data_IF_319364836737
#
_entry.id   IF_319364836737
#
_cell.length_a   1.000
_cell.length_b   1.000
_cell.length_c   1.000
_cell.angle_alpha   90.00
_cell.angle_beta   90.00
_cell.angle_gamma   90.00
#
_symmetry.space_group_name_H-M   'P 1'
#
loop_
_entity.id
_entity.type
_entity.pdbx_description
1 polymer ?
#
# COMPACT_ATOMS: atom_id res chain seq x y z
N UNK A 1 -11.86 -6.09 -19.13
CA UNK A 1 -11.16 -4.75 -20.08
C UNK A 1 -10.96 -3.66 -18.69
N UNK A 2 -9.67 -2.97 -19.11
CA UNK A 2 -9.58 -1.44 -18.25
C UNK A 2 -10.66 -0.43 -18.92
N UNK A 3 -11.25 -0.11 -17.75
CA UNK A 3 -11.87 1.54 -17.53
C UNK A 3 -11.25 2.83 -18.73
N UNK A 4 -10.05 3.20 -17.95
CA UNK A 4 -9.19 4.25 -19.05
C UNK A 4 -7.91 3.05 -19.08
N UNK A 5 -7.38 2.84 -20.54
CA UNK A 5 -6.72 2.47 -20.54
C UNK A 5 -5.36 3.11 -20.46
N UNK A 6 -4.43 2.67 -20.03
CA UNK A 6 -2.83 3.42 -19.58
C UNK A 6 -2.35 3.62 -20.59
N UNK A 7 -2.03 5.05 -20.57
CA UNK A 7 -0.96 5.59 -21.45
C UNK A 7 0.18 4.72 -21.95
N UNK A 8 0.94 4.91 -22.78
CA UNK A 8 2.33 4.24 -23.07
C UNK A 8 3.49 5.14 -22.34
N UNK A 9 4.50 3.97 -22.01
CA UNK A 9 5.36 4.94 -21.37
C UNK A 9 6.07 6.44 -22.06
N UNK A 10 5.89 6.00 -23.38
CA UNK A 10 6.65 6.93 -24.37
C UNK A 10 5.42 7.83 -25.16
N UNK A 11 4.10 8.22 -24.80
CA UNK A 11 3.30 8.94 -25.05
C UNK A 11 3.65 10.53 -25.04
N UNK A 12 4.24 10.83 -23.88
CA UNK A 12 4.77 12.29 -24.07
C UNK A 12 6.15 12.52 -23.27
N UNK A 13 6.72 13.46 -23.31
CA UNK A 13 8.34 13.50 -22.32
C UNK A 13 7.91 13.47 -21.15
N UNK A 14 7.02 14.00 -20.60
CA UNK A 14 6.97 14.11 -19.00
C UNK A 14 6.55 12.36 -18.55
N UNK A 15 5.59 11.60 -19.47
CA UNK A 15 4.91 10.38 -19.16
C UNK A 15 6.32 9.57 -19.52
N UNK A 16 7.37 9.49 -19.90
CA UNK A 16 8.35 9.23 -20.63
C UNK A 16 9.69 9.06 -18.69
N UNK A 17 9.42 10.65 -18.94
CA UNK A 17 10.56 10.53 -17.55
C UNK A 17 9.82 9.79 -16.02
N UNK A 18 8.38 9.80 -16.19
CA UNK A 18 7.76 9.58 -15.16
C UNK A 18 7.96 7.80 -14.83
N UNK A 19 7.94 7.35 -16.43
CA UNK A 19 8.16 6.02 -16.17
C UNK A 19 9.25 5.26 -16.30
N UNK A 20 10.90 6.30 -16.91
CA UNK A 20 12.35 5.60 -16.40
C UNK A 20 12.43 6.23 -14.67
N UNK A 21 11.30 6.98 -14.02
CA UNK A 21 11.75 6.91 -12.33
C UNK A 21 10.75 5.97 -11.75
N UNK A 22 9.92 5.32 -12.43
CA UNK A 22 9.18 3.84 -11.89
C UNK A 22 10.52 2.92 -12.01
N UNK A 23 10.73 3.14 -13.34
CA UNK A 23 11.27 1.60 -14.09
C UNK A 23 13.28 1.30 -12.92
N UNK A 24 13.60 2.57 -12.76
CA UNK A 24 14.56 2.67 -12.02
C UNK A 24 14.56 2.35 -10.10
N UNK A 25 12.98 2.63 -9.88
CA UNK A 25 12.92 2.36 -8.26
C UNK A 25 12.25 0.94 -8.25
N UNK A 26 11.35 1.08 -8.72
CA UNK A 26 10.31 -0.42 -8.86
C UNK A 26 10.70 -1.70 -10.01
N UNK A 27 11.57 -1.38 -10.93
CA UNK A 27 12.11 -1.85 -12.09
C UNK A 27 10.82 -2.45 -13.13
N UNK A 28 9.76 -1.16 -12.88
CA UNK A 28 8.71 -1.53 -13.53
C UNK A 28 7.74 -0.30 -13.40
N UNK A 29 7.13 0.26 -14.37
CA UNK A 29 6.19 1.52 -14.31
C UNK A 29 4.65 0.94 -14.20
N UNK A 30 4.35 1.26 -13.33
CA UNK A 30 3.08 0.99 -13.00
C UNK A 30 1.95 1.43 -13.41
N UNK A 31 0.83 0.60 -14.46
CA UNK A 31 -0.41 0.85 -14.92
C UNK A 31 -1.07 2.22 -14.13
N UNK A 32 -1.19 1.93 -12.76
CA UNK A 32 -2.12 2.58 -11.65
C UNK A 32 -1.44 3.92 -12.20
N UNK A 33 -0.44 4.65 -12.28
CA UNK A 33 0.18 5.53 -12.20
C UNK A 33 0.30 6.08 -13.99
N UNK A 34 -0.01 5.65 -14.59
CA UNK A 34 -0.14 5.82 -16.18
C UNK A 34 -1.70 5.79 -16.72
N UNK A 35 -2.14 5.11 -16.10
CA UNK A 35 -3.85 5.76 -15.80
C UNK A 35 -4.08 7.24 -15.28
N UNK A 36 -3.30 7.78 -14.33
CA UNK A 36 -3.41 8.43 -13.57
C UNK A 36 -2.91 10.00 -14.38
N UNK A 37 -1.63 9.59 -15.05
CA UNK A 37 -0.98 10.44 -15.82
C UNK A 37 -1.52 11.19 -17.34
N UNK A 38 -2.90 10.12 -17.40
CA UNK A 38 -3.87 11.18 -18.45
C UNK A 38 -4.09 12.68 -17.40
N UNK A 39 -4.10 12.61 -16.57
CA UNK A 39 -4.07 14.06 -15.23
C UNK A 39 -3.03 14.43 -14.71
N UNK A 40 -1.97 14.90 -15.21
CA UNK A 40 -0.22 15.13 -14.23
C UNK A 40 -0.45 15.63 -13.30
N UNK A 41 -1.33 16.57 -12.64
CA UNK A 41 -1.42 16.87 -11.51
C UNK A 41 -2.02 15.77 -10.33
N UNK A 42 -2.86 15.30 -11.17
CA UNK A 42 -3.34 14.06 -10.25
C UNK A 42 -1.95 13.26 -10.01
N UNK A 43 -1.33 12.61 -11.14
CA UNK A 43 -0.11 11.51 -11.15
C UNK A 43 1.04 12.48 -9.76
N UNK A 44 1.34 13.65 -10.35
CA UNK A 44 2.38 14.36 -9.60
C UNK A 44 1.52 14.46 -8.36
N UNK A 45 0.34 14.83 -7.65
CA UNK A 45 0.13 14.73 -6.36
C UNK A 45 0.19 13.53 -5.33
N UNK A 46 -0.81 12.20 -6.38
CA UNK A 46 -0.24 10.86 -5.76
C UNK A 46 0.99 10.17 -5.64
N UNK A 47 1.80 10.87 -6.44
CA UNK A 47 3.60 10.40 -6.14
C UNK A 47 4.30 11.21 -4.95
N UNK A 48 3.95 12.60 -4.91
CA UNK A 48 4.36 13.08 -3.55
C UNK A 48 3.78 12.07 -2.52
N UNK A 49 2.31 12.33 -2.23
CA UNK A 49 1.73 11.42 -1.14
C UNK A 49 2.58 10.44 -0.84
N UNK A 50 2.66 9.33 -1.72
CA UNK A 50 3.20 8.11 -1.86
C UNK A 50 4.84 8.21 -1.11
N UNK A 51 5.50 9.04 -1.80
CA UNK A 51 6.64 9.31 -1.14
C UNK A 51 6.66 9.87 0.07
N UNK A 52 5.89 10.50 0.62
CA UNK A 52 5.47 11.10 2.13
C UNK A 52 5.11 9.91 2.84
N UNK A 53 4.23 9.09 2.92
CA UNK A 53 3.79 8.28 2.62
C UNK A 53 4.69 6.91 3.35
N UNK A 54 5.60 6.91 2.47
CA UNK A 54 6.55 5.41 2.34
C UNK A 54 8.31 5.82 2.65
N UNK A 55 8.30 7.02 3.28
CA UNK A 55 9.25 7.45 3.76
C UNK A 55 9.12 6.61 5.36
N UNK A 56 10.36 6.23 5.75
CA UNK A 56 10.62 5.81 7.45
C UNK A 56 10.80 7.16 8.53
N UNK A 57 10.70 7.28 9.21
CA UNK A 57 10.76 8.25 10.12
C UNK A 57 10.13 7.54 11.20
N UNK A 58 10.38 6.33 11.68
CA UNK A 58 10.18 5.58 13.23
C UNK A 58 10.33 4.41 12.92
N UNK A 59 9.58 3.43 13.70
CA UNK A 59 10.07 2.22 14.09
C UNK A 59 9.15 1.21 12.97
N UNK A 60 7.96 2.08 11.95
CA UNK A 60 7.34 1.44 11.00
C UNK A 60 8.07 0.87 9.98
N UNK A 61 8.39 -0.38 10.08
CA UNK A 61 9.69 -0.77 8.77
C UNK A 61 9.24 -0.40 7.44
N UNK A 62 9.90 -0.63 6.50
CA UNK A 62 9.87 -0.34 5.45
C UNK A 62 8.64 -1.90 5.10
N UNK A 63 9.07 -3.26 5.94
CA UNK A 63 8.64 -4.15 5.18
C UNK A 63 6.87 -4.04 6.38
N UNK A 64 6.92 -3.86 7.63
CA UNK A 64 6.08 -3.52 8.06
C UNK A 64 4.62 -2.52 7.18
N UNK A 65 5.30 -1.34 6.43
CA UNK A 65 4.14 -0.79 5.94
C UNK A 65 3.65 -1.57 4.95
N UNK A 66 4.71 -2.68 4.21
CA UNK A 66 4.25 -3.19 2.72
C UNK A 66 3.13 -4.19 3.30
N UNK A 67 3.30 -4.95 4.31
CA UNK A 67 2.25 -6.21 4.85
C UNK A 67 0.75 -5.46 5.67
N UNK A 68 1.14 -3.97 5.96
CA UNK A 68 0.06 -3.33 6.53
C UNK A 68 -1.07 -2.98 5.27
N UNK A 69 0.01 -2.59 4.17
CA UNK A 69 -0.84 -2.46 2.26
C UNK A 69 -1.32 -3.44 1.99
N UNK A 70 -0.88 -4.51 2.24
CA UNK A 70 -0.97 -5.98 1.73
C UNK A 70 -2.43 -6.24 2.63
N UNK A 71 -2.75 -6.39 3.67
CA UNK A 71 -4.05 -6.26 4.55
C UNK A 71 -4.82 -5.74 4.46
N UNK A 72 -4.36 -4.64 4.05
CA UNK A 72 -5.39 -2.94 3.37
C UNK A 72 -6.28 -3.66 2.26
N UNK A 73 -5.77 -4.28 1.42
CA UNK A 73 -5.84 -4.68 -0.26
C UNK A 73 -6.95 -5.73 0.17
N UNK A 74 -6.23 -6.49 0.41
CA UNK A 74 -6.88 -7.57 1.04
C UNK A 74 -8.37 -7.81 1.66
N UNK A 75 -8.36 -6.56 2.71
CA UNK A 75 -9.85 -6.39 2.98
C UNK A 75 -10.91 -5.46 1.93
N UNK A 76 -9.89 -5.20 1.18
CA UNK A 76 -11.31 -4.14 -0.04
C UNK A 76 -11.52 -5.18 -1.01
N UNK A 77 -10.45 -6.30 -1.16
CA UNK A 77 -10.38 -7.18 -2.63
C UNK A 77 -9.78 -6.86 -3.69
N UNK A 78 -9.05 -6.00 -3.86
CA UNK A 78 -8.33 -5.03 -4.96
C UNK A 78 -7.16 -6.37 -5.55
N UNK A 79 -7.71 -7.29 -6.31
CA UNK A 79 -6.31 -8.05 -6.52
C UNK A 79 -5.19 -7.75 -7.34
N UNK A 80 -5.12 -6.24 -8.07
CA UNK A 80 -3.36 -5.63 -8.57
C UNK A 80 -3.21 -5.64 -7.21
N UNK A 81 -3.52 -4.70 -6.13
CA UNK A 81 -2.93 -3.92 -4.96
C UNK A 81 -2.60 -4.89 -4.42
N UNK A 82 -2.96 -6.21 -3.99
CA UNK A 82 -2.45 -7.15 -3.18
C UNK A 82 -1.48 -7.82 -3.82
N UNK A 83 -1.57 -8.30 -5.09
CA UNK A 83 -0.71 -8.35 -6.11
C UNK A 83 1.15 -7.31 -6.07
N UNK A 84 0.39 -6.03 -6.03
CA UNK A 84 1.84 -5.22 -5.67
C UNK A 84 2.45 -5.08 -4.49
N UNK A 85 1.42 -5.08 -3.45
CA UNK A 85 1.62 -5.54 -1.58
C UNK A 85 2.56 -6.25 -1.67
N UNK A 86 2.28 -7.64 -1.84
CA UNK A 86 2.92 -8.70 -1.40
C UNK A 86 4.29 -8.58 -2.26
N UNK A 87 4.15 -8.16 -3.58
CA UNK A 87 5.52 -8.45 -4.05
C UNK A 87 6.76 -7.28 -3.92
N UNK A 88 6.19 -6.22 -2.96
CA UNK A 88 7.05 -5.01 -2.62
C UNK A 88 7.25 -5.87 -1.26
N UNK A 89 6.12 -6.08 -0.12
CA UNK A 89 6.70 -6.77 0.93
C UNK A 89 8.03 -7.85 0.82
N UNK A 90 8.47 -8.51 -0.09
CA UNK A 90 9.35 -9.06 -0.24
C UNK A 90 10.96 -8.49 -0.92
N UNK A 91 10.37 -7.50 -1.63
CA UNK A 91 11.41 -6.89 -1.63
C UNK A 91 12.14 -5.61 -0.72
N UNK A 92 11.10 -5.69 0.07
CA UNK A 92 11.30 -4.86 1.04
C UNK A 92 12.22 -5.40 2.95
N UNK A 93 12.09 -6.67 2.50
CA UNK A 93 12.57 -7.67 3.65
C UNK A 93 11.52 -7.72 4.17
N UNK A 94 10.44 -7.79 4.18
CA UNK A 94 9.35 -8.90 5.03
C UNK A 94 9.90 -10.41 4.90
N UNK A 95 9.70 -10.70 6.27
CA UNK A 95 10.40 -12.63 6.39
C UNK A 95 8.93 -13.13 5.89
N UNK A 96 9.61 -14.15 4.33
CA UNK A 96 8.76 -15.46 4.07
C UNK A 96 7.40 -15.97 4.98
N UNK A 97 8.48 -16.35 6.17
CA UNK A 97 7.53 -16.80 6.90
C UNK A 97 6.15 -15.88 7.23
N UNK A 98 6.61 -14.63 7.76
CA UNK A 98 5.06 -13.83 8.19
C UNK A 98 4.45 -13.50 6.79
N UNK A 99 5.25 -13.44 5.57
CA UNK A 99 4.37 -13.82 4.69
C UNK A 99 2.97 -14.82 4.18
N UNK A 100 3.74 -16.02 4.52
CA UNK A 100 3.06 -16.88 4.00
C UNK A 100 2.04 -17.27 5.30
N UNK A 101 1.75 -16.74 6.32
CA UNK A 101 1.42 -16.78 7.77
C UNK A 101 0.34 -15.33 8.14
N UNK A 102 0.47 -14.38 7.60
CA UNK A 102 -0.30 -13.27 7.52
C UNK A 102 -1.92 -12.94 8.13
N UNK A 103 -2.13 -13.95 7.42
CA UNK A 103 -3.83 -14.05 7.40
C UNK A 103 -3.98 -14.50 9.27
N UNK A 104 -2.66 -15.18 10.15
CA UNK A 104 -2.74 -16.02 11.12
C UNK A 104 -2.27 -15.31 11.97
N UNK A 105 -1.54 -14.18 12.05
CA UNK A 105 -1.21 -13.11 12.23
C UNK A 105 -1.47 -13.14 13.70
N UNK A 106 -2.26 -12.54 14.17
CA UNK A 106 -2.94 -13.29 15.65
C UNK A 106 -2.45 -13.96 16.75
N UNK A 107 -2.09 -15.04 16.00
CA UNK A 107 -1.53 -16.47 16.39
C UNK A 107 0.07 -16.91 16.09
N UNK A 108 -0.01 -16.61 15.10
CA UNK A 108 1.32 -17.26 14.81
C UNK A 108 2.54 -16.90 15.60
N UNK A 109 3.53 -17.28 15.84
CA UNK A 109 5.15 -16.72 16.32
C UNK A 109 5.75 -15.94 15.54
N UNK A 110 5.37 -16.03 13.85
CA UNK A 110 6.17 -15.07 13.22
C UNK A 110 5.98 -13.63 13.56
N UNK A 111 5.10 -13.05 14.10
CA UNK A 111 4.77 -12.06 14.44
C UNK A 111 4.76 -11.62 15.72
N UNK A 112 5.14 -10.51 16.32
CA UNK A 112 5.50 -10.13 17.66
C UNK A 112 3.53 -9.13 18.20
N UNK A 113 3.86 -8.59 19.14
CA UNK A 113 2.67 -7.64 20.07
C UNK A 113 2.41 -6.66 19.50
N UNK A 114 3.18 -5.97 18.43
CA UNK A 114 3.13 -4.48 18.33
C UNK A 114 2.53 -4.46 16.62
N UNK A 115 3.07 -5.97 16.15
CA UNK A 115 3.14 -6.13 13.99
C UNK A 115 1.42 -6.54 14.74
N UNK A 116 0.82 -7.58 15.42
CA UNK A 116 0.18 -7.46 15.75
C UNK A 116 -1.14 -6.68 15.93
N UNK A 117 -0.79 -5.63 16.52
CA UNK A 117 -1.17 -4.20 16.87
C UNK A 117 -1.85 -3.64 15.35
N UNK A 118 -0.33 -3.30 14.72
CA UNK A 118 -0.82 -2.44 13.53
C UNK A 118 -1.29 -3.16 12.40
N UNK A 119 -1.24 -4.39 12.66
CA UNK A 119 -2.26 -5.40 11.73
C UNK A 119 -3.83 -5.50 12.01
N UNK A 120 -4.09 -5.71 13.41
CA UNK A 120 -5.52 -5.34 13.67
C UNK A 120 -6.26 -4.11 13.31
N UNK A 121 -4.98 -2.78 13.46
CA UNK A 121 -5.62 -1.14 13.07
C UNK A 121 -5.80 -1.67 11.60
N UNK A 122 -4.97 -1.90 10.61
CA UNK A 122 -5.17 -2.21 9.49
C UNK A 122 -6.31 -2.60 9.25
N UNK A 123 -6.47 -3.87 9.70
CA UNK A 123 -8.22 -4.70 8.96
C UNK A 123 -9.36 -3.61 9.65
N UNK A 124 -9.23 -3.29 10.54
CA UNK A 124 -10.50 -2.55 10.87
C UNK A 124 -10.68 -0.83 10.20
N UNK A 125 -9.60 -0.16 9.63
CA UNK A 125 -9.34 1.00 9.29
C UNK A 125 -10.02 0.80 7.81
N UNK A 126 -9.74 -0.33 7.30
CA UNK A 126 -10.18 -0.63 5.49
C UNK A 126 -10.95 -0.70 5.63
N UNK A 127 -12.44 -1.18 6.50
CA UNK A 127 -13.99 -1.56 6.02
C UNK A 127 -14.37 -0.25 5.69
N UNK A 128 -15.43 -0.61 5.27
CA UNK A 128 -16.22 0.47 5.03
C UNK A 128 -18.07 -0.66 5.69
N UNK A 129 -18.41 -0.12 7.11
CA UNK A 129 -17.81 1.03 7.79
C UNK A 129 -16.48 1.05 8.07
N UNK A 130 -15.84 1.93 8.61
CA UNK A 130 -14.53 1.99 9.42
C UNK A 130 -14.91 0.88 10.77
N UNK A 131 -14.11 0.24 11.19
CA UNK A 131 -14.09 -0.76 11.84
C UNK A 131 -13.53 -0.09 13.31
N UNK A 132 -12.59 1.07 13.02
CA UNK A 132 -11.68 1.20 14.10
C UNK A 132 -12.66 1.85 15.72
N UNK A 133 -11.89 0.88 16.91
CA UNK A 133 -12.63 1.48 18.03
C UNK A 133 -11.83 1.79 18.84
N UNK A 134 -12.52 2.01 20.41
CA UNK A 134 -11.27 2.32 21.57
C UNK A 134 -10.67 1.10 21.46
N UNK A 135 -11.11 -0.06 21.68
CA UNK A 135 -9.75 -1.22 22.26
C UNK A 135 -8.75 -1.24 21.01
N UNK A 136 -8.86 -1.15 19.90
CA UNK A 136 -7.69 -1.41 18.64
C UNK A 136 -7.03 0.33 19.11
N UNK A 137 -7.84 2.04 19.30
CA UNK A 137 -6.82 2.85 19.79
C UNK A 137 -5.91 2.26 20.95
N UNK A 138 -6.38 1.83 22.00
CA UNK A 138 -5.48 1.17 23.30
C UNK A 138 -4.26 0.47 22.60
N UNK A 139 -4.94 -0.49 22.18
CA UNK A 139 -4.08 -1.21 21.64
C UNK A 139 -2.61 -0.73 21.05
N UNK A 140 -2.94 0.32 19.84
CA UNK A 140 -2.21 1.10 19.31
C UNK A 140 -1.13 1.80 20.38
N UNK A 141 -1.84 2.77 21.34
CA UNK A 141 -1.18 3.43 22.16
C UNK A 141 0.10 2.59 22.92
N UNK A 142 -0.13 1.26 22.77
CA UNK A 142 0.88 0.10 24.15
C UNK A 142 2.14 -0.31 23.28
N UNK A 143 2.19 0.05 21.74
CA UNK A 143 3.18 -0.45 20.91
C UNK A 143 3.84 0.76 20.67
N UNK A 144 2.92 1.88 19.68
CA UNK A 144 3.48 2.84 18.71
C UNK A 144 3.26 4.52 19.07
N UNK A 145 4.03 5.49 19.19
CA UNK A 145 3.85 6.73 18.81
C UNK A 145 2.82 7.35 17.90
N UNK A 146 2.44 8.10 18.27
CA UNK A 146 1.63 9.02 17.47
C UNK A 146 1.96 9.29 16.12
N UNK A 147 3.40 9.51 15.40
CA UNK A 147 3.98 9.87 14.55
C UNK A 147 3.71 8.58 14.13
N UNK A 148 4.20 7.45 14.39
CA UNK A 148 3.97 5.81 13.77
C UNK A 148 2.43 5.81 13.70
N UNK A 149 1.78 6.17 14.45
CA UNK A 149 0.10 5.80 13.87
C UNK A 149 -0.40 6.70 12.57
N UNK A 150 0.45 7.98 12.56
CA UNK A 150 -0.30 8.56 11.45
C UNK A 150 0.79 7.84 10.27
N UNK A 151 2.07 7.19 10.08
CA UNK A 151 2.29 6.66 8.99
C UNK A 151 1.73 5.31 8.84
N UNK A 152 1.47 4.84 10.18
CA UNK A 152 -0.03 3.58 8.93
C UNK A 152 -0.79 4.15 9.01
N UNK A 153 -2.09 4.71 9.18
CA UNK A 153 -3.05 5.46 8.81
C UNK A 153 -2.95 6.00 7.51
N UNK A 154 -1.52 6.45 7.34
CA UNK A 154 -1.33 7.07 5.86
C UNK A 154 -0.99 5.49 4.51
N UNK A 155 -0.27 4.92 5.47
CA UNK A 155 -0.50 3.79 4.17
C UNK A 155 -1.82 3.40 4.26
N UNK A 156 -2.24 3.00 4.97
CA UNK A 156 -3.48 2.14 4.87
C UNK A 156 -4.47 3.60 3.96
N UNK A 157 -4.54 4.62 4.05
CA UNK A 157 -5.44 5.54 3.37
C UNK A 157 -4.78 5.55 2.03
N UNK A 158 -3.74 5.60 1.57
CA UNK A 158 -3.04 5.51 0.43
C UNK A 158 -3.27 4.32 -0.30
N UNK A 159 -3.02 3.31 0.29
CA UNK A 159 -3.66 1.79 -0.16
C UNK A 159 -5.15 1.95 -0.08
N UNK A 160 -6.04 2.62 0.50
CA UNK A 160 -7.62 2.73 -0.01
C UNK A 160 -7.96 3.97 -1.10
N UNK A 161 -7.04 4.79 -1.54
CA UNK A 161 -7.24 5.43 -2.70
C UNK A 161 -6.66 4.16 -3.85
N UNK A 162 -5.75 3.58 -3.71
CA UNK A 162 -4.93 2.77 -4.68
C UNK A 162 -6.13 1.98 -5.25
N UNK A 163 -7.15 1.24 -4.22
CA UNK A 163 -7.98 -0.17 -3.71
C UNK A 163 -9.06 0.44 -4.86
N UNK A 164 -9.41 1.68 -4.41
CA UNK A 164 -10.32 2.57 -5.50
C UNK A 164 -10.33 2.42 -6.92
N UNK A 165 -8.87 3.08 -7.02
CA UNK A 165 -8.86 3.84 -8.00
C UNK A 165 -8.43 2.60 -9.17
N UNK A 166 -7.82 1.54 -9.00
CA UNK A 166 -7.26 0.02 -9.76
C UNK A 166 -8.19 -1.02 -9.61
N UNK A 167 -9.22 -0.68 -8.50
CA UNK A 167 -10.59 -1.88 -8.86
C UNK A 167 -11.63 -1.21 -9.64
N UNK A 168 -12.18 0.01 -9.63
CA UNK A 168 -12.73 1.25 -10.53
C UNK A 168 -11.92 1.03 -11.80
N UNK A 169 -11.00 1.37 -12.41
CA UNK A 169 -10.49 1.68 -13.52
C UNK A 169 -10.28 0.03 -14.14
N UNK A 170 -10.69 -0.65 -13.50
CA UNK A 170 -10.38 -2.64 -14.19
C UNK A 170 -8.41 -2.55 -14.69
N UNK A 171 -7.73 -2.20 -13.75
CA UNK A 171 -6.38 -1.53 -14.26
C UNK A 171 -5.73 -3.09 -14.32
N UNK A 172 -5.05 -3.69 -15.31
CA UNK A 172 -4.57 -4.95 -16.02
C UNK A 172 -3.18 -5.40 -14.78
N UNK A 173 -2.59 -5.68 -14.15
CA UNK A 173 -1.59 -6.31 -13.83
C UNK A 173 -0.60 -6.64 -14.77
N UNK A 174 0.78 -5.80 -14.77
CA UNK A 174 1.73 -5.67 -15.18
C UNK A 174 2.29 -7.79 -15.64
N UNK A 175 2.44 -7.80 -16.89
CA UNK A 175 3.03 -8.73 -17.29
C UNK A 175 4.42 -9.69 -16.62
#
# INVERSE_FOLDING_TARGET
MPLVTPLSADHDSETRELAEFFNETLGFCPNSVLTMQRRPAISKAFINLNKAVMANEGRVTSALKRMIAWVSSNSSGCRYCQAHAIRAAERYGAEQEQLDNIWEYRTHPAFNDAERAALDFSLAASQIPNAVDDDIKKRLYEYWNEGEIVEMLGVISLFGYLNRWNDSMGTSIED
#
